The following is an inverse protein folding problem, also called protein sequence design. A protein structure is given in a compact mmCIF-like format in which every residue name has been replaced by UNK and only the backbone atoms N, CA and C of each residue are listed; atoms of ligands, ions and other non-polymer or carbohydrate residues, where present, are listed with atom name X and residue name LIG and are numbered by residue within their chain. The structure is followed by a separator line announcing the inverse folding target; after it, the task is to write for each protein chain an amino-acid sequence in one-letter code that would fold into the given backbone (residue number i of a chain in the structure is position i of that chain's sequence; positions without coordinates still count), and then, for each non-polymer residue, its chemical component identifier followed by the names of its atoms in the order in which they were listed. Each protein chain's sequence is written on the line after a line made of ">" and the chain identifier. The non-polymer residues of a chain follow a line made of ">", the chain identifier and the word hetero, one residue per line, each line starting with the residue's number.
data_IF_566387338284
#
_entry.id   IF_566387338284
#
_cell.length_a   1.000
_cell.length_b   1.000
_cell.length_c   1.000
_cell.angle_alpha   90.00
_cell.angle_beta   90.00
_cell.angle_gamma   90.00
#
_symmetry.space_group_name_H-M   'P 1'
#
loop_
_entity.id
_entity.type
_entity.pdbx_description
1 polymer ?
#
# COMPACT_ATOMS: atom_id res chain seq x y z
N UNK A 1 17.13 14.54 9.31
CA UNK A 1 16.67 14.80 8.45
C UNK A 1 17.46 14.35 7.40
N UNK A 2 17.26 13.46 6.50
CA UNK A 2 18.14 12.98 5.20
C UNK A 2 17.81 13.13 3.89
N UNK A 3 18.40 14.28 3.21
CA UNK A 3 18.07 14.10 2.23
C UNK A 3 19.03 13.12 1.02
N UNK A 4 18.27 12.32 0.05
CA UNK A 4 18.92 11.26 -0.60
C UNK A 4 18.51 11.83 -2.00
N UNK A 5 19.94 12.47 -2.63
CA UNK A 5 19.96 12.13 -4.02
C UNK A 5 19.00 11.41 -4.70
N UNK A 6 18.48 12.07 -5.71
CA UNK A 6 17.09 11.40 -6.74
C UNK A 6 17.48 9.72 -7.52
N UNK A 7 18.29 8.96 -7.15
CA UNK A 7 18.56 7.76 -7.83
C UNK A 7 19.18 7.08 -6.29
N UNK A 8 17.90 6.45 -5.18
CA UNK A 8 18.20 5.71 -4.23
C UNK A 8 17.80 4.39 -5.24
N UNK A 9 19.01 3.90 -5.23
CA UNK A 9 19.39 2.05 -5.55
C UNK A 9 20.03 1.64 -4.84
N UNK A 10 19.37 1.30 -3.49
CA UNK A 10 20.10 0.18 -3.24
C UNK A 10 19.77 0.86 -1.38
N UNK A 11 18.75 0.82 -0.79
CA UNK A 11 18.92 0.44 0.29
C UNK A 11 19.87 -0.65 1.38
N UNK A 12 20.69 -0.43 1.74
CA UNK A 12 21.52 -1.60 2.41
C UNK A 12 20.71 -2.28 3.59
N UNK A 13 20.15 -3.24 2.89
CA UNK A 13 19.19 -3.85 4.25
C UNK A 13 19.96 -4.27 5.75
N UNK A 14 20.84 -4.41 5.99
CA UNK A 14 21.40 -3.72 7.33
C UNK A 14 21.32 -3.15 7.97
N UNK A 15 20.85 -1.55 7.40
CA UNK A 15 21.01 -0.42 7.90
C UNK A 15 19.76 0.37 7.41
N UNK A 16 18.60 -0.54 7.17
CA UNK A 16 17.13 -0.09 7.15
C UNK A 16 16.67 0.66 8.31
N UNK A 17 15.72 1.70 8.34
CA UNK A 17 15.64 2.51 9.34
C UNK A 17 14.59 1.87 9.69
N UNK A 18 13.98 1.90 10.63
CA UNK A 18 12.62 0.98 11.24
C UNK A 18 11.57 2.12 10.69
N UNK A 19 11.75 3.69 10.14
CA UNK A 19 10.36 3.99 9.80
C UNK A 19 10.84 4.89 8.67
N UNK A 20 10.19 4.89 7.56
CA UNK A 20 10.86 6.20 6.41
C UNK A 20 9.69 6.78 5.91
N UNK A 21 9.87 7.94 6.07
CA UNK A 21 8.94 9.24 6.09
C UNK A 21 9.16 9.86 5.42
N UNK A 22 8.92 10.03 3.91
CA UNK A 22 8.32 11.11 3.45
C UNK A 22 9.08 11.87 2.41
N UNK A 23 9.28 11.41 1.55
CA UNK A 23 10.18 12.68 0.06
C UNK A 23 8.64 13.68 -0.24
N UNK A 24 8.93 14.63 0.30
CA UNK A 24 8.07 15.42 -0.82
C UNK A 24 8.54 16.02 -2.00
N UNK A 25 7.72 16.60 -2.76
CA UNK A 25 7.40 16.89 -4.13
C UNK A 25 8.83 17.96 -4.66
N UNK A 26 9.25 18.57 -3.45
CA UNK A 26 9.82 19.73 -3.66
C UNK A 26 11.33 20.26 -4.60
N UNK A 27 11.71 18.92 -4.20
CA UNK A 27 13.45 19.06 -4.74
C UNK A 27 13.29 17.40 -5.19
N UNK A 28 12.89 16.63 -5.14
CA UNK A 28 13.01 15.07 -5.93
C UNK A 28 12.73 14.90 -7.66
N UNK A 29 12.21 16.09 -7.84
CA UNK A 29 11.47 15.90 -8.93
C UNK A 29 11.37 16.97 -9.94
N UNK A 30 12.30 17.91 -10.19
CA UNK A 30 12.75 18.62 -11.02
C UNK A 30 13.07 18.61 -12.37
N UNK A 31 13.26 17.42 -13.03
CA UNK A 31 13.54 16.79 -14.28
C UNK A 31 12.15 16.05 -14.82
N UNK A 32 11.22 15.69 -13.87
CA UNK A 32 9.96 14.59 -13.98
C UNK A 32 10.20 13.10 -14.20
N UNK A 33 11.66 12.85 -13.54
CA UNK A 33 11.89 11.63 -13.14
C UNK A 33 11.02 10.89 -12.18
N UNK A 34 10.87 9.44 -12.15
CA UNK A 34 9.83 8.93 -11.02
C UNK A 34 11.17 7.59 -10.26
N UNK A 35 10.56 7.79 -8.82
CA UNK A 35 11.06 7.08 -8.02
C UNK A 35 11.27 5.51 -8.63
N UNK A 36 12.54 5.05 -8.21
CA UNK A 36 13.02 3.64 -8.29
C UNK A 36 12.84 3.15 -6.69
N UNK A 37 12.00 2.47 -6.14
CA UNK A 37 11.91 2.53 -4.18
C UNK A 37 12.21 0.94 -4.15
N UNK A 38 13.51 0.58 -3.45
CA UNK A 38 14.18 -0.62 -3.13
C UNK A 38 14.11 -0.62 -1.77
N UNK A 39 13.21 -1.59 -0.73
CA UNK A 39 13.20 -2.17 0.22
C UNK A 39 13.88 -3.38 0.82
N UNK A 40 13.86 -4.33 -0.79
CA UNK A 40 14.24 -4.99 -0.52
C UNK A 40 14.90 -5.68 0.29
N UNK A 41 14.16 -6.73 1.54
CA UNK A 41 15.16 -7.35 2.81
C UNK A 41 15.40 -6.67 3.71
N UNK A 42 14.45 -5.58 3.95
CA UNK A 42 14.17 -4.52 4.87
C UNK A 42 13.71 -5.11 6.00
N UNK A 43 13.79 -6.13 6.56
CA UNK A 43 13.23 -6.59 7.72
C UNK A 43 12.41 -6.12 9.27
N UNK A 44 13.13 -5.19 9.72
CA UNK A 44 12.87 -4.00 10.69
C UNK A 44 12.07 -2.59 10.17
N UNK A 45 12.11 -2.57 8.94
CA UNK A 45 11.29 -1.81 8.27
C UNK A 45 9.66 -1.74 8.91
N UNK A 46 9.18 -0.77 9.30
CA UNK A 46 7.42 -1.29 9.98
C UNK A 46 6.26 0.09 9.28
N UNK A 47 7.32 0.80 8.46
CA UNK A 47 6.34 1.83 7.72
C UNK A 47 6.62 2.68 6.55
N UNK A 48 6.20 3.15 5.82
CA UNK A 48 6.73 3.63 4.37
C UNK A 48 5.26 4.74 3.92
N UNK A 49 5.91 6.20 4.01
CA UNK A 49 4.74 7.11 3.45
C UNK A 49 5.55 7.56 2.48
N UNK A 50 4.85 7.40 1.50
CA UNK A 50 5.34 8.13 0.28
C UNK A 50 4.28 9.04 -0.81
N UNK A 51 4.54 10.54 -1.06
CA UNK A 51 4.36 11.42 -1.89
C UNK A 51 4.48 11.99 -2.98
N UNK A 52 5.11 10.89 -3.51
CA UNK A 52 6.54 11.55 -5.08
C UNK A 52 6.17 10.07 -5.83
N UNK A 53 5.96 10.93 -7.49
CA UNK A 53 5.89 9.79 -8.50
C UNK A 53 7.04 8.50 -8.50
N UNK A 54 6.31 7.34 -8.42
CA UNK A 54 7.08 5.77 -8.67
C UNK A 54 6.84 5.23 -9.55
N UNK A 55 8.12 5.12 -10.19
CA UNK A 55 8.05 4.28 -11.10
C UNK A 55 7.85 2.67 -10.84
N UNK A 56 8.97 1.88 -9.88
CA UNK A 56 8.89 0.87 -9.17
C UNK A 56 9.02 1.17 -8.02
N UNK A 57 8.53 -0.26 -6.94
CA UNK A 57 8.27 -0.32 -5.66
C UNK A 57 8.61 -1.84 -5.37
N UNK A 58 10.14 -2.24 -4.57
CA UNK A 58 10.43 -3.41 -3.99
C UNK A 58 10.30 -3.75 -2.85
N UNK A 59 8.89 -4.40 -2.24
CA UNK A 59 8.81 -4.71 -0.57
C UNK A 59 9.15 -6.14 -0.39
N UNK A 60 9.75 -6.86 -1.34
CA UNK A 60 10.26 -8.47 -1.04
C UNK A 60 10.80 -8.17 0.30
N UNK A 61 10.53 -9.39 1.27
CA UNK A 61 11.15 -9.58 2.61
C UNK A 61 10.82 -8.92 3.87
N UNK A 62 9.89 -7.69 3.59
CA UNK A 62 9.62 -6.47 4.05
C UNK A 62 8.50 -6.94 5.02
N UNK A 63 8.53 -8.15 6.56
CA UNK A 63 8.17 -8.93 7.15
C UNK A 63 7.45 -7.90 8.03
N UNK A 64 8.02 -7.35 8.56
CA UNK A 64 7.49 -6.06 9.86
C UNK A 64 6.69 -5.00 9.30
N UNK A 65 6.52 -4.27 8.11
CA UNK A 65 5.59 -3.28 7.57
C UNK A 65 4.48 -3.54 8.03
N UNK A 66 3.75 -2.55 9.01
CA UNK A 66 2.66 -2.62 9.54
C UNK A 66 1.91 -1.79 8.68
N UNK A 67 2.79 -0.73 8.29
CA UNK A 67 1.77 0.68 7.64
C UNK A 67 2.54 1.20 6.33
N UNK A 68 1.69 0.99 5.09
CA UNK A 68 2.11 1.66 3.79
C UNK A 68 0.78 3.10 3.80
N UNK A 69 1.75 3.53 3.36
CA UNK A 69 1.01 5.26 2.38
C UNK A 69 1.42 5.64 1.31
N UNK A 70 0.51 5.22 0.27
CA UNK A 70 1.21 5.90 -1.36
C UNK A 70 0.22 6.53 -1.79
N UNK A 71 0.55 8.13 -1.38
CA UNK A 71 -0.46 9.29 -2.09
C UNK A 71 -0.74 9.00 -3.60
N UNK A 72 -1.48 10.08 -3.78
CA UNK A 72 -1.78 10.58 -5.44
C UNK A 72 -0.54 10.73 -6.34
N UNK A 73 0.51 10.96 -6.18
CA UNK A 73 1.43 11.69 -6.73
C UNK A 73 1.69 10.50 -7.02
N UNK A 74 2.48 9.46 -6.73
CA UNK A 74 2.84 8.16 -6.76
C UNK A 74 2.50 7.44 -8.17
N UNK A 75 0.96 7.56 -8.59
CA UNK A 75 0.84 7.40 -9.42
C UNK A 75 0.84 5.61 -9.72
N UNK A 76 0.99 4.62 -8.54
CA UNK A 76 1.30 3.20 -8.69
C UNK A 76 0.19 2.48 -9.89
N UNK A 77 0.88 1.61 -10.72
CA UNK A 77 0.31 0.82 -11.46
C UNK A 77 0.28 -0.54 -10.90
N UNK A 78 0.77 -0.98 -10.13
CA UNK A 78 1.08 -2.19 -9.71
C UNK A 78 1.87 -2.00 -8.27
N UNK A 79 1.48 -2.72 -6.81
CA UNK A 79 1.46 -2.65 -5.47
C UNK A 79 1.86 -4.31 -5.02
N UNK A 80 3.30 -4.89 -4.57
CA UNK A 80 2.80 -6.22 -4.33
C UNK A 80 3.39 -6.02 -2.99
N UNK A 81 2.19 -6.58 -2.21
CA UNK A 81 2.17 -6.50 -0.57
C UNK A 81 2.75 -8.00 -0.30
N UNK A 82 2.53 -9.16 -1.12
CA UNK A 82 2.43 -10.54 -0.60
C UNK A 82 3.77 -10.84 0.43
N UNK A 83 4.35 -9.74 0.86
CA UNK A 83 5.44 -10.15 2.09
C UNK A 83 5.09 -9.46 2.89
N UNK A 84 4.28 -7.93 3.35
CA UNK A 84 3.79 -7.51 4.16
C UNK A 84 2.88 -8.26 4.85
N UNK A 85 3.34 -9.52 5.65
CA UNK A 85 2.81 -10.56 6.69
C UNK A 85 2.12 -9.44 7.94
N UNK A 86 2.89 -8.65 8.25
CA UNK A 86 2.30 -7.47 9.42
C UNK A 86 1.18 -6.63 9.14
N UNK A 87 1.09 -6.51 7.71
CA UNK A 87 0.35 -5.08 7.63
C UNK A 87 -1.23 -4.97 7.99
N UNK A 88 -1.32 -3.82 8.82
CA UNK A 88 -2.52 -3.17 9.73
C UNK A 88 -2.90 -2.46 8.58
N UNK A 89 -2.44 -1.53 8.27
CA UNK A 89 -2.90 -0.30 6.98
C UNK A 89 -2.54 -0.41 5.79
N UNK A 90 -3.02 -0.54 4.88
CA UNK A 90 -2.62 0.00 3.65
C UNK A 90 -3.60 1.11 2.95
N UNK A 91 -2.86 2.53 3.06
CA UNK A 91 -3.49 3.90 2.02
C UNK A 91 -2.74 4.08 0.48
N UNK A 92 -3.67 3.33 -0.19
CA UNK A 92 -3.48 3.33 -1.84
C UNK A 92 -4.35 3.86 -2.58
N UNK A 93 -5.15 4.85 -1.86
CA UNK A 93 -5.94 5.91 -2.75
C UNK A 93 -5.40 6.66 -3.89
N UNK A 94 -6.43 7.02 -5.07
CA UNK A 94 -5.81 7.95 -5.88
C UNK A 94 -5.19 7.62 -6.70
N UNK A 95 -4.32 6.48 -6.81
CA UNK A 95 -3.39 5.53 -7.99
C UNK A 95 -4.06 5.20 -9.18
N UNK A 96 -3.33 3.92 -9.80
CA UNK A 96 -3.68 3.41 -11.16
C UNK A 96 -3.71 2.07 -10.96
N UNK A 97 -4.13 1.61 -9.80
CA UNK A 97 -4.09 0.25 -9.59
C UNK A 97 -5.51 -0.56 -10.57
N UNK A 98 -5.27 -1.55 -11.02
CA UNK A 98 -5.98 -2.38 -11.40
C UNK A 98 -6.45 -4.08 -11.10
N UNK A 99 -5.73 -4.01 -10.14
CA UNK A 99 -5.19 -5.10 -9.38
C UNK A 99 -4.97 -4.85 -7.99
N UNK A 100 -4.84 -5.66 -6.85
CA UNK A 100 -4.50 -5.73 -5.64
C UNK A 100 -4.79 -6.93 -4.68
N UNK A 101 -3.79 -7.87 -4.67
CA UNK A 101 -3.79 -8.93 -3.98
C UNK A 101 -3.40 -9.20 -2.57
N UNK A 102 -4.06 -8.56 -1.59
CA UNK A 102 -4.18 -8.59 -0.24
C UNK A 102 -4.39 -9.83 1.10
N UNK A 103 -3.93 -11.32 -0.02
CA UNK A 103 -4.43 -12.60 0.49
C UNK A 103 -3.42 -12.77 1.77
N UNK A 104 -2.09 -12.57 1.64
CA UNK A 104 -1.42 -12.31 2.53
C UNK A 104 -1.55 -11.81 3.75
N UNK A 105 -2.14 -10.50 4.07
CA UNK A 105 -2.19 -9.61 4.91
C UNK A 105 -3.09 -9.80 5.86
N UNK A 106 -2.90 -10.93 6.59
CA UNK A 106 -4.08 -11.62 7.23
C UNK A 106 -4.65 -11.06 8.53
N UNK A 107 -3.57 -9.68 9.21
CA UNK A 107 -4.12 -9.10 10.22
C UNK A 107 -4.46 -7.52 9.59
N UNK A 108 -4.78 -7.04 8.43
CA UNK A 108 -5.31 -5.72 8.07
C UNK A 108 -6.61 -5.63 8.28
N UNK A 109 -5.96 -4.41 9.65
CA UNK A 109 -7.41 -3.83 9.69
C UNK A 109 -8.22 -2.51 9.02
N UNK A 110 -7.16 -1.70 8.11
CA UNK A 110 -7.49 0.07 7.20
C UNK A 110 -7.87 -0.56 6.16
N UNK A 111 -7.95 -0.62 4.90
CA UNK A 111 -8.04 -0.48 3.67
C UNK A 111 -8.49 0.62 2.95
N UNK A 112 -7.54 2.20 2.38
CA UNK A 112 -7.92 2.91 1.69
C UNK A 112 -7.64 2.53 0.00
N UNK A 113 -8.59 2.38 -0.79
CA UNK A 113 -7.99 1.84 -1.96
C UNK A 113 -8.99 2.35 -3.00
N UNK A 114 -9.77 3.57 -2.80
CA UNK A 114 -10.71 5.02 -3.81
C UNK A 114 -9.71 5.13 -4.75
N UNK A 115 -10.35 5.46 -5.81
CA UNK A 115 -9.75 6.39 -6.67
C UNK A 115 -8.55 5.67 -7.36
N UNK A 116 -9.06 4.55 -7.49
CA UNK A 116 -7.93 3.48 -8.60
C UNK A 116 -8.29 2.83 -9.74
N UNK A 117 -8.33 2.28 -10.39
CA UNK A 117 -8.36 1.84 -12.07
C UNK A 117 -8.92 -0.07 -11.63
N UNK A 118 -9.81 0.11 -10.40
CA UNK A 118 -10.17 -1.69 -10.26
C UNK A 118 -11.54 -1.64 -10.85
N UNK A 119 -11.69 -3.26 -11.70
CA UNK A 119 -12.98 -3.45 -12.04
C UNK A 119 -13.71 -3.88 -11.25
N UNK A 120 -14.97 -3.95 -11.27
CA UNK A 120 -16.05 -4.74 -10.30
C UNK A 120 -15.42 -6.55 -9.99
N UNK A 121 -14.94 -7.36 -10.82
CA UNK A 121 -14.06 -8.13 -10.61
C UNK A 121 -12.81 -8.35 -9.43
N UNK A 122 -12.25 -7.25 -9.94
CA UNK A 122 -11.27 -6.72 -9.16
C UNK A 122 -11.41 -6.24 -7.66
N UNK A 123 -12.90 -5.82 -7.44
CA UNK A 123 -13.01 -5.21 -5.87
C UNK A 123 -13.82 -6.59 -5.78
N UNK A 124 -14.12 -7.43 -5.94
CA UNK A 124 -14.64 -8.48 -5.41
C UNK A 124 -13.46 -9.53 -5.01
N UNK A 125 -12.57 -9.55 -6.05
CA UNK A 125 -10.99 -10.51 -5.25
C UNK A 125 -11.06 -9.43 -4.08
N UNK A 126 -10.67 -8.39 -4.10
CA UNK A 126 -10.03 -7.79 -3.20
C UNK A 126 -11.11 -7.97 -1.64
N UNK A 127 -12.73 -8.22 -1.73
CA UNK A 127 -12.85 -8.49 -0.79
C UNK A 127 -13.18 -10.11 -0.24
N UNK A 128 -13.35 -10.71 -1.25
CA UNK A 128 -12.72 -11.83 -0.76
C UNK A 128 -11.56 -12.47 -0.40
N UNK A 129 -10.76 -11.33 -0.89
CA UNK A 129 -9.12 -12.08 0.36
C UNK A 129 -8.77 -11.08 2.00
N UNK A 130 -10.11 -9.96 2.05
CA UNK A 130 -10.45 -9.51 3.38
C UNK A 130 -9.86 -10.36 4.42
N UNK A 131 -9.36 -10.16 5.52
CA UNK A 131 -9.27 -10.87 6.89
C UNK A 131 -10.75 -11.04 7.30
N UNK A 132 -11.06 -12.31 7.84
CA UNK A 132 -12.58 -12.11 8.74
C UNK A 132 -12.27 -11.77 9.83
N UNK A 133 -12.86 -10.43 10.42
CA UNK A 133 -13.14 -9.60 11.80
C UNK A 133 -14.21 -9.80 12.25
N UNK A 134 -15.40 -11.16 12.11
CA UNK A 134 -16.45 -11.68 12.46
C UNK A 134 -16.11 -11.72 14.08
N UNK A 135 -16.76 -10.93 15.02
CA UNK A 135 -16.78 -10.88 16.82
C UNK A 135 -15.69 -10.46 17.32
N UNK A 136 -14.95 -9.62 16.25
CA UNK A 136 -14.21 -8.25 16.67
C UNK A 136 -14.42 -7.15 16.38
N UNK A 137 -13.35 -6.18 16.91
CA UNK A 137 -13.37 -4.80 16.10
C UNK A 137 -13.72 -4.90 14.37
N UNK A 138 -14.69 -4.12 13.61
CA UNK A 138 -14.47 -4.13 12.46
C UNK A 138 -13.54 -3.38 11.93
N UNK A 139 -13.28 -3.88 10.74
CA UNK A 139 -12.02 -3.49 10.11
C UNK A 139 -12.65 -2.59 8.79
N UNK A 140 -12.00 -1.52 8.39
CA UNK A 140 -12.36 -0.44 7.80
C UNK A 140 -11.76 -0.55 6.22
N UNK A 141 -12.76 -0.59 5.00
CA UNK A 141 -12.24 -0.16 3.65
C UNK A 141 -13.14 1.01 3.32
N UNK A 142 -12.04 2.12 2.54
CA UNK A 142 -12.73 2.85 1.93
C UNK A 142 -12.66 2.45 0.18
N UNK A 143 -13.81 3.08 -0.47
CA UNK A 143 -14.00 2.15 -2.21
C UNK A 143 -13.91 3.54 -2.82
N UNK A 144 -14.28 3.46 -4.42
CA UNK A 144 -14.92 4.09 -5.24
C UNK A 144 -15.32 3.26 -6.18
N UNK A 145 -16.49 3.80 -7.18
CA UNK A 145 -17.09 3.04 -7.97
C UNK A 145 -15.96 2.42 -8.88
N UNK A 146 -15.82 1.46 -9.95
CA UNK A 146 -17.34 0.27 -9.81
C UNK A 146 -16.94 -0.33 -8.43
N UNK A 147 -18.36 -0.22 -7.43
CA UNK A 147 -17.92 -0.95 -6.15
C UNK A 147 -17.97 -2.69 -6.36
N UNK A 148 -18.42 -3.40 -7.16
CA UNK A 148 -18.51 -4.75 -6.95
C UNK A 148 -19.77 -5.30 -5.66
N UNK A 149 -19.75 -6.68 -5.34
CA UNK A 149 -20.15 -7.04 -4.33
C UNK A 149 -19.76 -6.59 -3.23
N UNK A 150 -19.65 -5.59 -2.51
CA UNK A 150 -19.40 -4.86 -1.15
C UNK A 150 -19.96 -5.93 -0.03
N UNK A 151 -21.16 -6.72 -0.17
CA UNK A 151 -21.75 -7.57 0.77
C UNK A 151 -20.48 -8.51 1.37
N UNK A 152 -19.70 -9.07 0.31
CA UNK A 152 -18.74 -9.49 0.62
C UNK A 152 -17.61 -9.02 2.04
N UNK A 153 -17.29 -8.05 2.05
CA UNK A 153 -16.93 -7.76 2.76
C UNK A 153 -17.44 -7.12 4.33
N UNK A 154 -18.21 -6.86 4.06
CA UNK A 154 -19.13 -6.59 4.95
C UNK A 154 -19.36 -7.99 6.31
N UNK A 155 -19.99 -8.69 5.31
CA UNK A 155 -20.50 -10.37 5.98
C UNK A 155 -19.20 -10.68 6.70
N UNK A 156 -17.85 -10.53 6.82
CA UNK A 156 -16.42 -10.31 6.95
C UNK A 156 -15.90 -9.65 8.39
N UNK A 157 -17.21 -8.31 8.74
CA UNK A 157 -17.15 -7.56 9.66
C UNK A 157 -16.49 -6.14 9.03
N UNK A 158 -16.42 -5.80 8.01
CA UNK A 158 -15.55 -4.33 7.41
C UNK A 158 -16.78 -3.44 7.52
N UNK A 159 -16.80 -2.48 7.60
CA UNK A 159 -17.20 -1.10 7.48
C UNK A 159 -16.73 -0.54 6.44
N UNK A 160 -17.96 -0.77 4.96
CA UNK A 160 -17.36 -0.25 3.76
C UNK A 160 -17.62 1.59 3.46
N UNK A 161 -17.33 2.49 3.13
CA UNK A 161 -17.47 3.88 2.91
C UNK A 161 -17.09 3.54 1.75
N UNK A 162 -18.48 4.68 0.56
CA UNK A 162 -17.82 4.97 -0.58
C UNK A 162 -18.02 6.08 -1.17
#
# INVERSE_FOLDING_TARGET
>A
MFYYDCTVTLIDATKCPTTLVGFSDEEANKDGSKLNFNANGCIGLKSISLDVPINSINLSGCTSIAELQFYSACSLTTLDVSTCTALTVLKCSGNKLTTLDISKCIVLEELHCSNNQFSETAMNNIYNALPNWTGKEAGYISISAPYGNYSIAENKNWRVVK
#
